data_IF_027886252974
#
_entry.id   IF_027886252974
#
_cell.length_a   1.000
_cell.length_b   1.000
_cell.length_c   1.000
_cell.angle_alpha   90.00
_cell.angle_beta   90.00
_cell.angle_gamma   90.00
#
_symmetry.space_group_name_H-M   'P 1'
#
loop_
_entity.id
_entity.type
_entity.pdbx_description
1 polymer ?
#
# COMPACT_ATOMS: atom_id res chain seq x y z
N UNK A 1 4.24 17.80 -0.23
CA UNK A 1 3.60 17.73 0.68
C UNK A 1 2.88 17.09 1.61
N UNK A 2 2.33 16.53 2.75
CA UNK A 2 1.97 15.94 3.70
C UNK A 2 0.04 15.63 3.42
N UNK A 3 -0.48 14.61 2.70
CA UNK A 3 -2.01 14.25 3.00
C UNK A 3 -2.47 14.40 4.27
N UNK A 4 -3.26 15.23 4.17
CA UNK A 4 -4.61 15.47 5.67
C UNK A 4 -5.86 14.54 5.42
N UNK A 5 -6.37 14.75 6.42
CA UNK A 5 -7.58 13.68 6.42
C UNK A 5 -8.23 14.06 5.74
N UNK A 6 -9.06 15.17 4.76
CA UNK A 6 -9.56 15.11 3.99
C UNK A 6 -9.05 14.83 2.33
N UNK A 7 -8.03 15.06 1.90
CA UNK A 7 -7.47 14.59 0.94
C UNK A 7 -7.31 12.63 0.94
N UNK A 8 -7.27 12.09 1.96
CA UNK A 8 -6.96 10.61 1.89
C UNK A 8 -8.54 9.87 2.47
N UNK A 9 -9.45 11.18 2.45
CA UNK A 9 -10.85 10.57 2.19
C UNK A 9 -11.27 10.69 0.81
N UNK A 10 -11.20 12.02 0.22
CA UNK A 10 -11.35 12.21 -1.60
C UNK A 10 -10.31 11.33 -1.86
N UNK A 11 -9.32 10.85 -1.50
CA UNK A 11 -8.47 9.36 -2.31
C UNK A 11 -9.24 8.39 -2.26
N UNK A 12 -9.85 7.57 -0.75
CA UNK A 12 -10.76 6.79 -0.78
C UNK A 12 -11.85 6.51 -1.82
N UNK A 13 -12.48 7.96 -1.72
CA UNK A 13 -13.99 8.03 -2.62
C UNK A 13 -13.32 7.65 -4.09
N UNK A 14 -12.56 7.85 -4.63
CA UNK A 14 -11.98 7.86 -6.18
C UNK A 14 -11.78 6.71 -6.06
N UNK A 15 -10.88 5.71 -5.28
CA UNK A 15 -10.62 4.45 -5.61
C UNK A 15 -11.98 3.73 -5.67
N UNK A 16 -12.88 3.97 -4.60
CA UNK A 16 -14.12 3.18 -4.81
C UNK A 16 -15.33 3.46 -5.87
N UNK A 17 -14.48 4.71 -6.55
CA UNK A 17 -15.10 4.96 -7.85
C UNK A 17 -14.81 4.46 -8.99
N UNK A 18 -13.50 3.92 -8.73
CA UNK A 18 -12.47 3.02 -9.94
C UNK A 18 -12.79 1.43 -10.09
N UNK A 19 -13.92 1.24 -8.84
CA UNK A 19 -14.19 -0.32 -8.21
C UNK A 19 -15.72 -0.59 -8.49
N UNK A 20 -16.59 -0.04 -9.13
CA UNK A 20 -18.08 -0.02 -8.23
C UNK A 20 -18.77 -1.61 -8.62
N UNK A 21 -17.53 -2.34 -8.72
CA UNK A 21 -18.96 -3.88 -9.07
C UNK A 21 -18.05 -5.19 -8.46
N UNK A 22 -17.05 -4.64 -7.21
CA UNK A 22 -16.41 -5.76 -6.40
C UNK A 22 -16.96 -5.58 -5.31
N UNK A 23 -17.35 -6.68 -4.77
CA UNK A 23 -17.30 -7.07 -3.48
C UNK A 23 -16.80 -5.65 -2.10
N UNK A 24 -17.67 -5.70 -0.86
CA UNK A 24 -16.81 -4.83 -0.29
C UNK A 24 -15.37 -4.81 -0.03
N UNK A 25 -14.56 -3.53 -0.24
CA UNK A 25 -13.46 -3.47 -0.62
C UNK A 25 -13.28 -3.10 1.27
N UNK A 26 -12.13 -4.20 1.31
CA UNK A 26 -11.49 -4.39 2.61
C UNK A 26 -9.70 -3.40 2.87
N UNK A 27 -9.88 -2.05 3.20
CA UNK A 27 -8.46 -1.76 3.08
C UNK A 27 -7.70 -1.73 4.26
N UNK A 28 -6.46 -2.17 3.58
CA UNK A 28 -4.99 -2.52 5.03
C UNK A 28 -3.87 -0.91 5.03
N UNK A 29 -4.11 -0.49 6.08
CA UNK A 29 -3.21 0.73 6.19
C UNK A 29 -2.61 1.14 7.65
N UNK A 30 -1.52 1.29 7.23
CA UNK A 30 -0.76 1.57 8.70
C UNK A 30 -1.43 2.67 9.48
N UNK A 31 -1.12 2.41 11.06
CA UNK A 31 -2.15 2.88 11.68
C UNK A 31 -1.51 4.66 11.43
N UNK A 32 -3.05 5.17 11.13
CA UNK A 32 -2.88 6.95 10.79
C UNK A 32 -4.09 7.32 11.83
N UNK A 33 -3.82 8.46 12.61
CA UNK A 33 -4.68 8.53 13.79
C UNK A 33 -5.52 10.14 13.22
N UNK A 34 -6.70 9.54 12.50
CA UNK A 34 -7.94 10.42 11.82
C UNK A 34 -9.57 9.61 12.73
N UNK A 35 -10.02 10.97 13.08
CA UNK A 35 -11.45 11.00 13.58
C UNK A 35 -12.28 11.25 12.54
N UNK A 36 -11.90 12.06 11.55
CA UNK A 36 -12.85 12.64 10.62
C UNK A 36 -13.01 11.25 9.81
N UNK A 37 -12.44 10.27 9.70
CA UNK A 37 -11.96 9.38 8.77
C UNK A 37 -13.14 8.18 9.18
N UNK A 38 -13.36 7.76 10.50
CA UNK A 38 -13.71 6.95 11.44
C UNK A 38 -15.74 7.12 10.72
N UNK A 39 -16.24 8.56 10.91
CA UNK A 39 -17.62 9.14 10.82
C UNK A 39 -17.35 8.59 9.15
N UNK A 40 -16.81 9.10 8.20
CA UNK A 40 -16.88 8.67 7.05
C UNK A 40 -16.94 7.22 6.56
N UNK A 41 -16.09 6.53 7.00
CA UNK A 41 -16.36 4.88 7.31
C UNK A 41 -17.63 4.38 7.71
N UNK A 42 -17.94 4.86 8.44
CA UNK A 42 -19.46 4.74 8.99
C UNK A 42 -20.53 4.23 7.95
N UNK A 43 -20.27 5.36 7.14
CA UNK A 43 -21.29 5.84 6.44
C UNK A 43 -21.23 5.21 4.97
N UNK A 44 -20.58 4.26 4.64
CA UNK A 44 -19.97 4.09 3.69
C UNK A 44 -19.52 2.49 3.94
N UNK A 45 -20.85 1.63 3.75
CA UNK A 45 -20.93 0.34 3.65
C UNK A 45 -20.22 -0.57 2.60
N UNK A 46 -19.68 0.12 1.56
CA UNK A 46 -18.81 -0.65 0.52
C UNK A 46 -17.45 -0.63 0.91
N UNK A 47 -16.79 -0.24 1.97
CA UNK A 47 -15.18 -0.36 2.09
C UNK A 47 -15.67 -0.21 3.70
N UNK A 48 -14.18 -1.36 3.96
CA UNK A 48 -14.02 -1.50 5.65
C UNK A 48 -12.34 -1.23 5.67
N UNK A 49 -12.17 -1.29 7.05
CA UNK A 49 -10.29 -0.94 7.47
C UNK A 49 -10.08 -2.29 8.10
N UNK A 50 -9.37 -2.62 7.77
CA UNK A 50 -8.72 -4.16 8.53
C UNK A 50 -7.87 -3.09 9.42
N UNK A 51 -8.93 -3.24 10.72
CA UNK A 51 -8.42 -2.86 12.06
C UNK A 51 -7.21 -3.49 13.19
N UNK A 52 -6.78 -4.53 12.31
CA UNK A 52 -6.48 -5.99 12.99
C UNK A 52 -4.88 -5.80 12.58
N UNK A 53 -4.56 -5.21 11.43
CA UNK A 53 -3.09 -4.66 10.72
C UNK A 53 -2.05 -4.74 12.60
N UNK A 54 -0.60 -5.22 12.49
CA UNK A 54 -0.16 -5.16 13.83
C UNK A 54 0.65 -4.04 13.64
N UNK A 55 0.71 -2.89 14.85
CA UNK A 55 1.41 -1.81 14.50
C UNK A 55 2.78 -1.83 14.33
N UNK A 56 3.44 -0.88 13.38
CA UNK A 56 4.71 -0.14 13.21
C UNK A 56 5.64 -1.74 12.17
N UNK A 57 4.55 -2.75 11.97
CA UNK A 57 5.28 -3.73 10.72
C UNK A 57 4.78 -3.34 9.62
N UNK A 58 6.19 -2.19 9.08
CA UNK A 58 5.90 -1.86 7.63
C UNK A 58 6.43 -3.16 6.95
N UNK A 59 7.36 -3.91 7.28
CA UNK A 59 7.86 -4.88 7.13
C UNK A 59 6.77 -5.74 6.43
N UNK A 60 5.57 -6.33 6.83
CA UNK A 60 4.67 -7.22 6.73
C UNK A 60 3.72 -6.19 5.17
N UNK A 61 3.96 -4.74 5.12
CA UNK A 61 3.19 -3.65 4.45
C UNK A 61 3.46 -4.24 2.87
N UNK A 62 2.78 -4.65 2.00
CA UNK A 62 2.73 -5.07 0.69
C UNK A 62 3.20 -3.51 -0.43
N UNK A 63 2.59 -2.66 -0.08
CA UNK A 63 3.00 -1.55 -0.70
C UNK A 63 4.72 -1.41 -0.55
N UNK A 64 5.34 -1.38 0.57
CA UNK A 64 6.53 -1.43 1.26
C UNK A 64 7.64 -1.84 0.00
N UNK A 65 7.25 -3.01 0.58
CA UNK A 65 7.99 -4.32 -0.89
C UNK A 65 7.67 -3.50 -2.51
N UNK A 66 6.97 -3.09 -2.85
CA UNK A 66 6.47 -2.59 -3.89
C UNK A 66 7.57 -1.28 -4.01
N UNK A 67 7.92 -0.49 -3.08
CA UNK A 67 8.43 0.60 -3.15
C UNK A 67 9.77 0.08 -2.97
N UNK A 68 10.34 -0.94 -2.25
CA UNK A 68 11.67 -1.20 -2.16
C UNK A 68 12.11 -1.89 -3.39
N UNK A 69 11.26 -2.39 -4.17
CA UNK A 69 11.73 -3.35 -5.53
C UNK A 69 11.76 -2.15 -6.63
N UNK A 70 10.91 -1.10 -6.76
CA UNK A 70 11.35 0.07 -7.30
C UNK A 70 12.53 0.94 -7.34
N UNK A 71 13.24 0.73 -5.87
CA UNK A 71 14.34 1.34 -5.77
C UNK A 71 15.56 0.26 -6.33
N UNK A 72 15.53 -0.41 -6.13
CA UNK A 72 15.99 -2.16 -6.68
C UNK A 72 16.27 -1.79 -8.24
N UNK A 73 14.88 -1.70 -8.99
CA UNK A 73 15.18 -0.63 -10.16
C UNK A 73 16.20 0.23 -10.66
N UNK A 74 15.99 1.10 -9.51
CA UNK A 74 16.75 2.84 -9.80
C UNK A 74 18.14 1.91 -9.62
N UNK A 75 18.54 1.25 -9.04
CA UNK A 75 19.71 1.27 -8.16
C UNK A 75 20.53 0.11 -9.96
N UNK A 76 19.64 -1.03 -10.43
CA UNK A 76 20.15 -1.75 -11.46
C UNK A 76 20.19 -0.73 -12.85
N UNK A 77 19.27 -0.29 -12.77
CA UNK A 77 19.42 0.75 -14.37
C UNK A 77 20.34 1.99 -14.16
N UNK A 78 20.54 2.26 -13.06
CA UNK A 78 21.78 3.45 -12.69
C UNK A 78 20.63 4.59 -12.95
N UNK A 79 19.35 4.45 -12.79
CA UNK A 79 18.65 6.10 -12.85
C UNK A 79 18.74 6.70 -11.91
N UNK A 80 19.34 8.27 -12.60
CA UNK A 80 19.48 9.47 -12.29
C UNK A 80 18.20 10.76 -12.22
N UNK A 81 17.54 11.37 -11.55
CA UNK A 81 16.71 12.27 -11.55
C UNK A 81 16.78 13.40 -10.94
N UNK A 82 16.70 14.34 -11.84
CA UNK A 82 17.65 15.54 -11.22
C UNK A 82 15.79 16.55 -11.14
N UNK A 83 15.00 15.99 -10.97
CA UNK A 83 13.72 17.30 -10.68
C UNK A 83 12.61 15.84 -10.10
N UNK A 84 11.61 16.67 -9.29
CA UNK A 84 10.76 16.08 -8.58
C UNK A 84 9.60 15.65 -9.71
N UNK A 85 9.11 16.17 -10.85
CA UNK A 85 8.94 15.48 -11.65
C UNK A 85 9.15 14.37 -12.65
N UNK A 86 10.57 14.65 -12.46
CA UNK A 86 11.35 13.25 -13.32
C UNK A 86 11.20 12.12 -12.59
N UNK A 87 11.70 12.32 -10.69
CA UNK A 87 11.43 11.18 -10.04
C UNK A 87 10.25 10.88 -10.06
N UNK A 88 8.94 11.23 -10.11
CA UNK A 88 8.08 10.69 -10.17
C UNK A 88 7.20 9.92 -11.49
N UNK A 89 7.76 10.04 -12.05
CA UNK A 89 7.57 9.69 -13.55
C UNK A 89 8.44 8.49 -13.67
N UNK A 90 9.47 8.20 -13.25
CA UNK A 90 10.49 7.47 -12.89
C UNK A 90 9.70 5.97 -11.78
N UNK A 91 9.33 6.72 -10.96
CA UNK A 91 8.84 5.73 -9.83
C UNK A 91 7.43 5.12 -10.43
N UNK A 92 6.43 5.84 -11.46
CA UNK A 92 5.10 5.28 -12.03
C UNK A 92 5.44 4.65 -13.11
N UNK A 93 6.76 4.32 -14.09
CA UNK A 93 7.27 3.98 -14.68
C UNK A 93 7.70 2.51 -14.19
N UNK A 94 8.42 2.62 -13.36
CA UNK A 94 8.62 1.55 -12.24
C UNK A 94 7.82 0.61 -12.14
N UNK A 95 7.20 1.03 -11.41
CA UNK A 95 5.63 0.61 -10.96
C UNK A 95 4.68 -0.22 -11.44
N UNK A 96 4.34 0.58 -13.21
CA UNK A 96 3.67 -0.27 -14.32
C UNK A 96 4.50 -1.49 -14.38
N UNK A 97 5.73 -1.27 -14.82
CA UNK A 97 7.04 -2.25 -15.33
C UNK A 97 6.47 -3.12 -14.71
N UNK A 98 6.39 -3.10 -13.13
CA UNK A 98 6.57 -4.34 -12.29
C UNK A 98 5.14 -5.38 -11.73
N UNK A 99 3.82 -3.97 -12.00
CA UNK A 99 2.62 -4.19 -12.00
C UNK A 99 2.09 -5.16 -13.36
N UNK A 100 2.26 -4.78 -14.52
CA UNK A 100 2.20 -5.33 -15.88
C UNK A 100 2.33 -7.21 -15.31
N UNK A 101 3.43 -7.16 -14.66
CA UNK A 101 3.60 -8.81 -13.92
C UNK A 101 2.00 -9.47 -13.20
N UNK A 102 0.88 -10.24 -13.53
CA UNK A 102 0.00 -9.99 -13.05
C UNK A 102 0.28 -11.28 -11.87
N UNK A 103 1.55 -12.28 -12.00
CA UNK A 103 1.89 -12.83 -11.04
C UNK A 103 2.82 -12.17 -9.40
N UNK A 104 2.91 -10.60 -9.96
CA UNK A 104 3.76 -9.76 -9.00
C UNK A 104 2.89 -9.72 -7.83
N UNK A 105 1.64 -8.68 -8.25
CA UNK A 105 0.67 -8.45 -7.39
C UNK A 105 0.54 -9.69 -6.36
N UNK A 106 -0.17 -10.61 -6.93
CA UNK A 106 -0.68 -12.00 -6.16
C UNK A 106 0.63 -12.47 -5.66
N UNK A 107 1.70 -12.31 -5.67
CA UNK A 107 2.91 -13.05 -5.13
C UNK A 107 3.09 -12.20 -3.52
N UNK A 108 2.65 -10.48 -3.93
CA UNK A 108 3.11 -10.04 -2.96
C UNK A 108 2.06 -9.94 -1.39
N UNK A 109 0.33 -10.38 -1.82
CA UNK A 109 -0.46 -10.42 -0.89
C UNK A 109 -0.53 -12.18 -0.87
N UNK A 110 0.33 -13.00 -1.27
CA UNK A 110 0.07 -14.47 -1.21
C UNK A 110 1.30 -14.77 0.02
N UNK A 111 2.01 -14.25 -0.29
CA UNK A 111 3.62 -13.91 0.85
C UNK A 111 3.36 -13.80 2.34
N UNK A 112 2.31 -12.54 2.50
CA UNK A 112 1.89 -12.39 3.98
C UNK A 112 1.85 -12.79 5.05
N UNK A 113 0.96 -14.35 4.75
CA UNK A 113 0.66 -15.27 5.63
C UNK A 113 1.98 -16.16 6.24
N UNK A 114 3.06 -16.37 4.63
CA UNK A 114 4.51 -16.94 5.45
C UNK A 114 5.58 -16.10 6.36
N UNK A 115 5.12 -14.61 6.11
CA UNK A 115 5.92 -13.82 6.25
C UNK A 115 5.58 -13.47 8.02
N UNK A 116 3.99 -13.77 8.50
CA UNK A 116 3.24 -13.70 9.73
C UNK A 116 3.78 -15.03 10.59
N UNK A 117 3.33 -16.55 9.15
CA UNK A 117 4.29 -17.62 10.35
C UNK A 117 5.89 -17.28 10.46
N UNK A 118 6.61 -17.19 9.91
CA UNK A 118 8.05 -16.56 10.21
C UNK A 118 8.24 -15.71 11.75
N UNK A 119 7.72 -14.79 11.41
CA UNK A 119 7.27 -13.61 12.85
C UNK A 119 7.14 -14.61 14.22
N UNK A 120 6.16 -15.61 13.94
CA UNK A 120 5.54 -16.14 15.31
C UNK A 120 6.48 -17.15 15.72
N UNK A 121 7.29 -18.13 14.49
CA UNK A 121 8.53 -19.23 14.50
C UNK A 121 9.12 -18.62 15.40
N UNK A 122 9.88 -17.37 14.67
CA UNK A 122 11.11 -16.83 15.33
C UNK A 122 10.76 -15.69 16.74
N UNK A 123 9.98 -15.89 17.51
CA UNK A 123 9.26 -14.96 18.42
C UNK A 123 10.16 -13.43 18.07
N UNK A 124 9.97 -13.30 17.13
CA UNK A 124 10.79 -11.99 16.63
C UNK A 124 9.23 -11.02 16.45
N UNK A 125 9.95 -9.63 16.82
CA UNK A 125 8.83 -8.35 16.49
C UNK A 125 9.08 -7.73 15.36
N UNK A 126 7.80 -7.70 14.69
CA UNK A 126 7.63 -7.19 13.31
C UNK A 126 8.62 -6.03 13.23
N UNK A 127 9.35 -5.86 11.83
CA UNK A 127 10.76 -4.73 12.26
C UNK A 127 10.06 -3.59 11.30
#
# INVERSE_FOLDING_TARGET
>A
MRIDSQQYVAFLEEVMASYPKVDPISVIHNKYPCCLFKKWLGDNIKMSIFDSWPPASGDLMPMNAVFTDILKEFEAKQILVHSEKDLYKEVENCFLTLTENENYANSLISNIPLQLQQIVLKNEEPM
#
